data_IF_157449967173
#
_entry.id   IF_157449967173
#
_cell.length_a   1.000
_cell.length_b   1.000
_cell.length_c   1.000
_cell.angle_alpha   90.00
_cell.angle_beta   90.00
_cell.angle_gamma   90.00
#
_symmetry.space_group_name_H-M   'P 1'
#
loop_
_entity.id
_entity.type
_entity.pdbx_description
1 polymer ?
#
# COMPACT_ATOMS: atom_id res chain seq x y z
N UNK A 1 -7.54 -7.31 -39.87
CA UNK A 1 -7.97 -7.65 -39.01
C UNK A 1 -8.08 -6.31 -37.77
N UNK A 2 -9.35 -6.13 -37.56
CA UNK A 2 -8.69 -4.27 -36.77
C UNK A 2 -9.07 -5.20 -35.20
N UNK A 3 -8.57 -4.89 -34.32
CA UNK A 3 -7.92 -5.12 -33.00
C UNK A 3 -8.77 -4.02 -32.09
N UNK A 4 -10.09 -4.24 -31.86
CA UNK A 4 -11.06 -3.13 -30.86
C UNK A 4 -10.11 -3.51 -29.55
N UNK A 5 -9.37 -2.89 -29.31
CA UNK A 5 -8.95 -2.28 -27.78
C UNK A 5 -9.79 -2.01 -27.10
N UNK A 6 -10.81 -3.01 -26.32
CA UNK A 6 -11.56 -2.37 -24.73
C UNK A 6 -10.15 -2.14 -23.81
N UNK A 7 -10.31 -1.10 -23.43
CA UNK A 7 -10.29 -0.48 -22.67
C UNK A 7 -10.80 -0.87 -21.48
N UNK A 8 -10.23 -1.16 -20.64
CA UNK A 8 -11.22 -1.74 -19.36
C UNK A 8 -10.77 0.07 -18.50
N UNK A 9 -10.98 1.01 -18.76
CA UNK A 9 -11.35 2.23 -18.05
C UNK A 9 -11.82 1.69 -16.26
N UNK A 10 -11.20 1.11 -15.66
CA UNK A 10 -11.23 1.03 -14.32
C UNK A 10 -12.29 2.50 -13.73
N UNK A 11 -13.52 2.63 -13.57
CA UNK A 11 -14.03 3.51 -12.72
C UNK A 11 -14.09 3.42 -11.21
N UNK A 12 -12.83 3.92 -11.04
CA UNK A 12 -12.29 3.93 -9.40
C UNK A 12 -13.60 5.20 -9.08
N UNK A 13 -14.39 5.04 -8.55
CA UNK A 13 -15.69 5.68 -7.87
C UNK A 13 -16.19 4.85 -6.61
N UNK A 14 -14.91 3.79 -6.13
CA UNK A 14 -15.12 3.01 -5.48
C UNK A 14 -14.39 3.30 -4.46
N UNK A 15 -14.85 4.11 -3.01
CA UNK A 15 -14.75 3.68 -1.75
C UNK A 15 -13.27 3.52 -1.43
N UNK A 16 -12.89 4.39 -0.58
CA UNK A 16 -11.71 4.91 0.06
C UNK A 16 -11.11 3.77 1.22
N UNK A 17 -10.47 2.70 0.40
CA UNK A 17 -10.52 1.57 1.34
C UNK A 17 -9.17 1.52 1.80
N UNK A 18 -8.32 1.16 3.26
CA UNK A 18 -7.25 1.25 4.03
C UNK A 18 -6.32 0.08 3.62
N UNK A 19 -6.58 0.01 2.02
CA UNK A 19 -5.24 -0.72 1.20
C UNK A 19 -4.29 0.00 -0.13
N UNK A 20 -4.57 1.52 0.03
CA UNK A 20 -3.73 2.07 -0.62
C UNK A 20 -2.24 2.33 0.45
N UNK A 21 -0.91 1.72 -0.46
CA UNK A 21 0.53 1.70 0.00
C UNK A 21 1.55 2.95 -1.19
N UNK A 22 2.44 3.97 -0.40
CA UNK A 22 3.33 4.20 -0.87
C UNK A 22 4.63 4.22 -0.42
N UNK A 23 5.96 4.03 -1.10
CA UNK A 23 6.78 4.14 0.04
C UNK A 23 8.35 4.01 -1.80
N UNK A 24 8.98 3.80 -0.82
CA UNK A 24 10.56 3.48 -1.96
C UNK A 24 10.67 2.44 -2.44
N UNK A 25 10.40 1.56 -3.07
CA UNK A 25 10.67 -0.02 -3.61
C UNK A 25 12.75 -0.21 -3.98
N UNK A 26 13.36 1.00 -4.19
CA UNK A 26 14.62 1.33 -4.21
C UNK A 26 15.27 2.38 -4.31
N UNK A 27 16.04 2.78 -3.03
CA UNK A 27 16.96 3.84 -2.66
C UNK A 27 18.24 4.16 -3.46
N UNK A 28 18.29 4.82 -4.36
CA UNK A 28 19.52 5.12 -5.16
C UNK A 28 20.89 5.44 -4.01
N UNK A 29 22.00 4.79 -4.61
CA UNK A 29 23.57 5.66 -4.27
C UNK A 29 23.87 4.53 -3.19
N UNK A 30 22.90 3.73 -2.38
CA UNK A 30 23.09 3.13 -1.53
C UNK A 30 23.95 1.38 -1.84
N UNK A 31 24.81 1.08 -1.05
CA UNK A 31 24.96 -0.51 -1.22
C UNK A 31 23.97 -1.36 -0.28
N UNK A 32 23.33 -2.59 -1.41
CA UNK A 32 22.36 -3.52 -1.07
C UNK A 32 23.50 -4.57 -0.06
N UNK A 33 22.22 -5.57 0.24
CA UNK A 33 22.85 -7.07 0.62
C UNK A 33 23.52 -7.75 -0.49
N UNK A 34 23.34 -7.76 -1.36
CA UNK A 34 23.61 -8.32 -2.63
C UNK A 34 24.89 -7.92 -3.62
N UNK A 35 25.29 -6.38 -2.86
CA UNK A 35 26.76 -5.42 -3.24
C UNK A 35 26.04 -4.88 -4.34
N UNK A 36 25.06 -4.57 -4.49
CA UNK A 36 24.93 -3.91 -5.80
C UNK A 36 24.65 -2.32 -5.36
N UNK A 37 24.44 -1.23 -5.94
CA UNK A 37 24.63 -0.10 -5.73
C UNK A 37 23.80 0.22 -7.26
N UNK A 38 22.08 0.53 -6.90
CA UNK A 38 21.31 1.34 -7.95
C UNK A 38 21.28 2.61 -8.05
N UNK A 39 22.09 3.07 -9.15
CA UNK A 39 22.29 4.55 -9.63
C UNK A 39 21.28 5.40 -9.89
N UNK A 40 21.14 6.42 -9.55
CA UNK A 40 20.31 7.57 -10.30
C UNK A 40 19.93 7.32 -11.81
N UNK A 41 18.75 7.42 -12.26
CA UNK A 41 18.41 7.05 -13.61
C UNK A 41 18.48 5.59 -14.12
N UNK A 42 18.56 4.64 -12.96
CA UNK A 42 18.75 3.26 -13.28
C UNK A 42 17.42 2.64 -14.04
N UNK A 43 16.00 2.97 -13.96
CA UNK A 43 15.06 2.87 -14.13
C UNK A 43 14.25 3.78 -15.30
N UNK A 44 14.66 4.68 -15.79
CA UNK A 44 13.95 5.62 -16.57
C UNK A 44 13.82 5.18 -17.64
N UNK A 45 14.67 4.29 -18.71
CA UNK A 45 14.62 4.11 -19.65
C UNK A 45 13.19 2.71 -19.52
N UNK A 46 13.35 2.09 -18.26
CA UNK A 46 12.32 0.89 -17.86
C UNK A 46 10.89 1.55 -17.93
N UNK A 47 11.41 2.81 -17.03
CA UNK A 47 9.58 3.15 -16.95
C UNK A 47 9.03 3.90 -18.33
N UNK A 48 9.70 4.62 -19.43
CA UNK A 48 9.15 5.00 -20.39
C UNK A 48 8.93 3.99 -21.48
N UNK A 49 8.94 2.93 -21.43
CA UNK A 49 8.85 1.68 -22.24
C UNK A 49 7.73 1.22 -22.14
N UNK A 50 6.70 1.66 -20.88
CA UNK A 50 5.06 1.33 -20.60
C UNK A 50 5.04 -0.08 -20.18
N UNK A 51 5.79 -0.61 -19.87
CA UNK A 51 6.13 -2.58 -19.24
C UNK A 51 5.32 -2.20 -18.05
N UNK A 52 3.91 -2.79 -17.86
CA UNK A 52 3.67 -3.59 -16.04
C UNK A 52 4.27 -3.91 -15.19
N UNK A 53 4.72 -3.21 -14.57
CA UNK A 53 5.74 -3.22 -12.96
C UNK A 53 4.39 -4.15 -12.49
N UNK A 54 5.05 -5.69 -12.07
CA UNK A 54 4.30 -6.36 -11.13
C UNK A 54 4.26 -5.95 -9.62
N UNK A 55 3.21 -6.63 -8.91
CA UNK A 55 3.19 -5.71 -7.26
C UNK A 55 3.53 -7.76 -6.79
N UNK A 56 4.38 -7.82 -6.39
CA UNK A 56 4.14 -9.55 -5.79
C UNK A 56 4.54 -9.70 -4.54
N UNK A 57 4.08 -11.03 -3.61
CA UNK A 57 4.61 -10.99 -2.77
C UNK A 57 6.12 -12.27 -2.34
N UNK A 58 6.96 -11.33 -2.03
CA UNK A 58 8.29 -12.13 -1.40
C UNK A 58 8.64 -12.60 -3.13
N UNK A 59 8.35 -12.05 -4.12
CA UNK A 59 8.94 -11.92 -5.31
C UNK A 59 8.85 -13.07 -6.42
N UNK A 60 7.54 -13.94 -5.85
CA UNK A 60 6.89 -15.73 -6.18
C UNK A 60 5.93 -14.79 -7.50
N UNK A 61 6.07 -15.04 -8.17
CA UNK A 61 5.47 -14.50 -9.41
C UNK A 61 3.90 -15.40 -9.45
N UNK A 62 3.35 -16.33 -8.93
CA UNK A 62 2.24 -16.82 -8.90
C UNK A 62 1.89 -15.99 -7.53
N UNK A 63 2.33 -15.31 -6.92
CA UNK A 63 1.24 -14.73 -5.63
C UNK A 63 1.22 -12.77 -6.05
N UNK A 64 0.52 -12.13 -7.14
CA UNK A 64 0.78 -11.24 -7.13
C UNK A 64 -0.68 -11.03 -5.79
N UNK A 65 0.11 -10.11 -5.57
CA UNK A 65 -1.09 -8.95 -4.51
C UNK A 65 -1.42 -7.61 -4.00
N UNK A 66 -1.09 -6.89 -5.67
CA UNK A 66 -1.65 -5.49 -5.61
C UNK A 66 -1.61 -4.92 -7.17
N UNK A 67 -1.51 -3.81 -6.83
CA UNK A 67 -1.36 -3.09 -8.52
C UNK A 67 -0.65 -1.52 -8.07
N UNK A 68 0.47 -1.29 -8.91
CA UNK A 68 1.12 -0.18 -8.99
C UNK A 68 0.41 0.99 -9.57
N UNK A 69 -0.27 1.96 -8.89
CA UNK A 69 -0.59 3.05 -10.07
C UNK A 69 -0.10 4.34 -10.28
N UNK A 70 1.51 4.49 -9.73
CA UNK A 70 2.30 5.09 -9.96
C UNK A 70 3.65 4.92 -9.83
N UNK A 71 4.44 4.65 -10.70
CA UNK A 71 6.05 4.64 -10.11
C UNK A 71 6.90 6.01 -10.64
N UNK A 72 7.84 6.59 -9.70
CA UNK A 72 8.49 7.71 -10.33
C UNK A 72 9.80 7.42 -9.74
N UNK A 73 10.78 7.98 -10.41
CA UNK A 73 12.46 7.98 -10.21
C UNK A 73 12.77 9.41 -9.69
N UNK A 74 12.75 9.78 -8.54
CA UNK A 74 13.21 10.86 -7.73
C UNK A 74 14.12 10.91 -7.17
N UNK A 75 14.74 12.45 -6.82
CA UNK A 75 16.27 12.29 -6.02
C UNK A 75 16.74 11.30 -5.39
N UNK A 76 15.80 10.69 -4.39
CA UNK A 76 16.12 9.90 -3.49
C UNK A 76 15.67 8.24 -4.22
N UNK A 77 15.42 8.05 -5.09
CA UNK A 77 14.98 6.60 -5.42
C UNK A 77 14.26 6.59 -6.29
N UNK A 78 13.53 4.89 -6.47
CA UNK A 78 12.44 4.41 -6.83
C UNK A 78 11.08 5.05 -6.37
N UNK A 79 10.29 5.65 -5.97
CA UNK A 79 9.06 6.54 -5.29
C UNK A 79 8.02 5.73 -5.80
N UNK A 80 6.89 5.15 -4.77
CA UNK A 80 5.73 3.85 -5.37
C UNK A 80 4.39 4.45 -4.99
N UNK A 81 3.40 4.23 -5.88
CA UNK A 81 1.93 4.28 -4.57
C UNK A 81 1.67 3.66 -5.30
N UNK A 82 0.26 2.57 -4.82
CA UNK A 82 -0.18 1.36 -5.19
C UNK A 82 -1.13 1.22 -4.30
N UNK A 83 -2.01 -0.22 -4.84
CA UNK A 83 -3.18 -0.76 -3.82
C UNK A 83 -2.94 -2.03 -3.74
N UNK A 84 -2.79 -2.79 -2.43
CA UNK A 84 -3.53 -3.81 -2.32
C UNK A 84 -4.80 -4.67 -3.16
N UNK A 85 -4.88 -5.32 -3.29
CA UNK A 85 -6.09 -6.24 -4.13
C UNK A 85 -6.67 -7.16 -3.18
N UNK A 86 -8.18 -7.26 -2.72
CA UNK A 86 -9.08 -7.98 -2.21
C UNK A 86 -9.11 -9.14 -2.07
N UNK A 87 -7.46 -9.78 -2.61
CA UNK A 87 -7.22 -11.53 -2.64
C UNK A 87 -7.42 -11.93 -1.24
N UNK A 88 -6.81 -13.15 -1.10
CA UNK A 88 -6.93 -13.71 0.22
C UNK A 88 -5.08 -13.27 0.61
N UNK A 89 -4.36 -13.22 -0.09
CA UNK A 89 -3.14 -12.95 0.19
C UNK A 89 -3.23 -11.54 0.29
N UNK A 90 -3.51 -10.68 -0.58
CA UNK A 90 -3.80 -9.41 -0.35
C UNK A 90 -3.96 -8.99 1.22
N UNK A 91 -5.18 -9.30 1.69
CA UNK A 91 -5.87 -9.09 2.92
C UNK A 91 -4.64 -9.97 3.99
N UNK A 92 -3.99 -10.89 3.88
CA UNK A 92 -2.93 -11.16 4.58
C UNK A 92 -1.63 -10.12 4.84
N UNK A 93 -1.61 -9.69 3.42
CA UNK A 93 -0.37 -8.77 3.55
C UNK A 93 -0.97 -7.29 4.17
N UNK A 94 -2.27 -6.42 4.09
CA UNK A 94 -2.68 -5.51 4.88
C UNK A 94 -2.33 -6.00 6.33
N UNK A 95 -2.98 -7.18 6.85
CA UNK A 95 -2.73 -7.60 8.48
C UNK A 95 -1.51 -7.41 8.74
N UNK A 96 -0.42 -8.29 8.01
CA UNK A 96 1.29 -8.40 8.44
C UNK A 96 1.25 -7.07 8.59
N UNK A 97 1.04 -5.86 7.31
CA UNK A 97 1.39 -4.89 7.82
C UNK A 97 1.34 -3.78 8.78
N UNK A 98 0.01 -3.76 9.00
CA UNK A 98 -0.84 -3.09 10.27
C UNK A 98 -0.52 -3.48 11.73
N UNK A 99 0.76 -4.96 11.69
CA UNK A 99 0.80 -5.54 12.92
C UNK A 99 2.28 -4.86 13.15
N UNK A 100 3.07 -4.19 11.41
CA UNK A 100 4.30 -4.30 12.40
C UNK A 100 5.20 -5.30 11.40
N UNK A 101 4.78 -6.41 11.81
CA UNK A 101 5.29 -8.10 10.67
C UNK A 101 6.29 -7.56 9.71
N UNK A 102 5.70 -7.08 8.72
CA UNK A 102 6.72 -6.18 7.62
C UNK A 102 6.62 -5.01 7.19
N UNK A 103 7.47 -4.35 6.35
CA UNK A 103 7.78 -2.76 6.32
C UNK A 103 8.57 -2.60 4.62
N UNK A 104 8.69 -3.74 4.65
CA UNK A 104 9.54 -3.37 3.07
C UNK A 104 9.30 -3.38 1.79
N UNK A 105 9.78 -2.95 1.07
CA UNK A 105 10.30 -3.15 -0.09
C UNK A 105 11.16 -4.08 -1.09
N UNK A 106 11.18 -4.56 -2.47
CA UNK A 106 12.67 -5.02 -2.99
C UNK A 106 11.84 -5.36 -4.03
N UNK A 107 13.16 -4.94 -5.56
CA UNK A 107 12.98 -4.62 -6.63
C UNK A 107 13.56 -6.26 -7.26
N UNK A 108 12.52 -6.71 -8.18
CA UNK A 108 13.07 -7.33 -9.25
C UNK A 108 13.35 -6.85 -11.11
N UNK A 109 14.39 -7.04 -11.09
CA UNK A 109 14.62 -6.49 -12.20
C UNK A 109 15.58 -7.53 -12.84
N UNK A 110 15.95 -7.07 -14.60
CA UNK A 110 17.26 -7.33 -15.36
C UNK A 110 17.98 -6.13 -15.84
N UNK A 111 19.27 -6.43 -15.28
CA UNK A 111 20.23 -5.75 -15.63
C UNK A 111 20.62 -5.05 -17.26
N UNK A 112 20.95 -4.30 -17.71
CA UNK A 112 21.11 -3.98 -19.07
C UNK A 112 22.20 -3.18 -18.77
N UNK A 113 22.83 -2.23 -17.59
CA UNK A 113 24.12 -1.77 -18.33
C UNK A 113 24.73 -1.28 -16.52
N UNK A 114 25.64 -2.00 -15.73
CA UNK A 114 26.36 -1.81 -14.82
C UNK A 114 27.80 -2.54 -15.19
N UNK A 115 28.59 -1.42 -14.00
CA UNK A 115 29.90 -1.37 -13.53
C UNK A 115 30.12 -2.19 -12.44
N UNK A 116 31.50 -2.36 -12.50
CA UNK A 116 32.31 -2.90 -11.42
C UNK A 116 33.01 -1.34 -10.42
N UNK A 117 32.53 -1.29 -9.62
CA UNK A 117 33.98 -0.14 -8.21
C UNK A 117 34.08 -0.63 -7.22
N UNK A 118 35.40 -1.46 -7.37
CA UNK A 118 35.83 -2.79 -6.39
C UNK A 118 35.43 -3.44 -6.41
N UNK A 119 34.65 -3.74 -5.22
CA UNK A 119 33.94 -4.62 -4.52
C UNK A 119 32.64 -4.63 -4.44
N UNK A 120 31.86 -3.18 -5.41
CA UNK A 120 30.38 -3.26 -5.77
C UNK A 120 29.86 -3.13 -7.06
N UNK A 121 29.00 -3.63 -7.40
CA UNK A 121 28.29 -3.61 -8.82
C UNK A 121 27.13 -2.18 -9.09
N UNK A 122 27.68 -1.30 -9.48
CA UNK A 122 27.09 -0.23 -9.65
C UNK A 122 26.03 -0.65 -10.97
N UNK A 123 24.53 -0.50 -11.03
CA UNK A 123 23.41 -0.54 -11.96
C UNK A 123 23.07 0.99 -12.10
N UNK A 124 23.63 0.78 -13.82
CA UNK A 124 23.25 2.24 -14.71
C UNK A 124 22.10 2.12 -15.38
N UNK A 125 21.67 0.83 -15.79
CA UNK A 125 20.53 0.78 -16.57
C UNK A 125 19.88 -0.75 -15.81
N UNK A 126 18.39 -0.74 -15.85
CA UNK A 126 17.77 -2.12 -15.40
C UNK A 126 16.57 -1.73 -16.17
N UNK A 127 16.00 -2.97 -16.60
CA UNK A 127 14.58 -3.08 -16.78
C UNK A 127 13.93 -3.95 -15.61
N UNK A 128 12.71 -2.45 -14.89
CA UNK A 128 11.99 -3.11 -14.03
C UNK A 128 10.89 -4.25 -14.06
N UNK A 129 11.26 -5.21 -13.65
CA UNK A 129 9.97 -5.96 -13.79
C UNK A 129 8.35 -6.41 -12.90
N UNK A 130 9.38 -6.31 -11.58
CA UNK A 130 8.33 -5.93 -10.07
C UNK A 130 8.74 -4.90 -9.40
N UNK A 131 7.78 -5.09 -7.86
CA UNK A 131 8.56 -4.60 -7.07
C UNK A 131 7.66 -5.10 -6.06
N UNK A 132 8.20 -6.32 -5.23
CA UNK A 132 7.60 -6.86 -4.17
C UNK A 132 7.22 -6.06 -3.14
N UNK A 133 5.63 -6.45 -2.34
CA UNK A 133 6.26 -6.67 -0.55
C UNK A 133 7.20 -7.89 0.14
N UNK A 134 8.36 -7.40 0.74
CA UNK A 134 8.72 -8.59 1.14
C UNK A 134 9.32 -8.54 2.75
N UNK A 135 9.33 -9.42 3.28
CA UNK A 135 10.11 -9.91 4.45
C UNK A 135 11.05 -9.49 5.01
N UNK A 136 12.08 -9.50 4.35
CA UNK A 136 13.37 -9.07 4.12
C UNK A 136 13.99 -9.04 2.71
N UNK A 137 14.49 -7.41 2.49
CA UNK A 137 14.66 -6.58 1.53
C UNK A 137 15.94 -6.45 1.07
N UNK A 138 16.28 -6.83 0.02
CA UNK A 138 18.36 -6.21 -0.38
C UNK A 138 18.32 -4.72 0.08
N UNK A 139 18.04 -4.27 0.01
CA UNK A 139 18.07 -2.19 0.36
C UNK A 139 17.16 -2.15 1.48
N UNK A 140 17.86 -2.26 2.05
CA UNK A 140 17.34 -1.96 3.86
C UNK A 140 16.74 -0.43 3.72
N UNK A 141 16.91 0.32 3.36
CA UNK A 141 16.26 1.58 2.75
C UNK A 141 14.91 1.71 1.90
N UNK A 142 14.36 0.34 1.36
CA UNK A 142 13.52 0.33 0.78
C UNK A 142 12.19 0.14 1.49
N UNK A 143 11.45 0.88 2.19
CA UNK A 143 10.39 0.69 2.78
C UNK A 143 9.15 1.51 2.18
N UNK A 144 8.14 0.84 3.28
CA UNK A 144 6.74 1.03 3.17
C UNK A 144 6.51 2.56 3.67
N UNK A 145 6.23 3.53 3.36
CA UNK A 145 6.21 5.22 4.35
C UNK A 145 4.73 5.74 4.89
N UNK A 146 3.48 4.61 4.37
CA UNK A 146 2.62 4.96 4.31
C UNK A 146 1.49 3.69 3.69
N UNK A 147 1.08 3.13 4.94
CA UNK A 147 -0.52 2.54 4.45
C UNK A 147 -1.75 3.75 4.95
N UNK A 148 -2.13 4.40 3.82
CA UNK A 148 -3.64 5.18 3.95
C UNK A 148 -4.70 4.14 5.09
N UNK A 149 -4.87 4.11 6.13
CA UNK A 149 -5.49 4.21 6.76
C UNK A 149 -6.80 3.85 6.30
N UNK A 150 -8.09 3.49 5.97
CA UNK A 150 -9.28 3.94 5.96
C UNK A 150 -10.04 4.81 6.71
N UNK A 151 -10.11 5.86 5.97
CA UNK A 151 -11.24 6.85 6.73
C UNK A 151 -12.39 5.81 6.96
N UNK A 152 -12.64 6.07 8.36
CA UNK A 152 -13.66 4.95 9.12
C UNK A 152 -15.05 5.10 7.73
N UNK A 153 -15.44 4.68 7.06
CA UNK A 153 -16.67 4.71 6.37
C UNK A 153 -18.04 4.91 7.48
N UNK A 154 -18.75 5.75 6.88
CA UNK A 154 -20.41 6.00 7.42
C UNK A 154 -21.07 4.04 7.54
N UNK A 155 -20.56 3.40 6.55
CA UNK A 155 -21.00 2.25 6.39
C UNK A 155 -20.06 1.51 7.30
N UNK A 156 -18.67 1.60 7.42
CA UNK A 156 -18.19 0.74 8.48
C UNK A 156 -18.70 0.88 9.92
N UNK A 157 -18.96 2.24 10.05
CA UNK A 157 -19.31 2.71 11.48
C UNK A 157 -20.96 1.74 11.94
N UNK A 158 -21.43 1.98 11.05
CA UNK A 158 -22.82 1.60 11.17
C UNK A 158 -22.52 -0.43 11.07
N UNK A 159 -21.70 -0.73 10.40
CA UNK A 159 -21.44 -2.25 10.61
C UNK A 159 -20.47 -2.11 11.84
N UNK A 160 -20.08 -1.58 12.82
CA UNK A 160 -19.52 -1.75 13.86
C UNK A 160 -20.55 -1.25 15.20
N UNK A 161 -20.98 -0.65 14.63
CA UNK A 161 -22.01 0.17 16.07
C UNK A 161 -23.22 -1.21 15.78
N UNK A 162 -23.47 -2.03 14.86
CA UNK A 162 -24.42 -3.21 14.74
C UNK A 162 -23.98 -4.55 15.12
N UNK A 163 -22.60 -4.71 15.17
CA UNK A 163 -22.04 -5.74 15.91
C UNK A 163 -21.77 -5.75 17.18
N UNK A 164 -21.82 -4.23 17.63
CA UNK A 164 -21.76 -4.35 18.84
C UNK A 164 -22.96 -3.82 19.58
N UNK A 165 -24.81 -4.38 18.32
CA UNK A 165 -25.60 -4.54 19.76
C UNK A 165 -26.42 -3.65 18.85
N UNK A 166 -26.46 -2.59 18.43
CA UNK A 166 -27.04 -1.53 18.15
C UNK A 166 -27.91 -2.02 17.11
N UNK A 167 -29.62 -1.31 16.99
CA UNK A 167 -30.20 -1.73 16.07
C UNK A 167 -29.74 -0.56 14.81
N UNK A 168 -30.43 -1.11 13.03
CA UNK A 168 -29.96 -0.31 12.33
C UNK A 168 -30.31 1.54 12.83
N UNK A 169 -31.28 1.49 12.93
CA UNK A 169 -31.66 2.85 13.05
C UNK A 169 -31.18 3.62 13.82
N UNK A 170 -30.65 3.12 15.54
CA UNK A 170 -29.83 3.81 16.51
C UNK A 170 -28.38 3.66 15.86
N UNK A 171 -28.05 3.13 15.37
CA UNK A 171 -26.56 3.28 14.30
C UNK A 171 -26.89 4.30 13.49
N UNK A 172 -27.88 4.41 12.76
CA UNK A 172 -27.71 5.88 11.43
C UNK A 172 -27.85 6.94 12.19
N UNK A 173 -28.87 7.04 13.50
CA UNK A 173 -28.64 8.22 14.48
C UNK A 173 -27.58 8.68 14.93
N UNK A 174 -26.73 7.90 14.94
CA UNK A 174 -25.28 7.99 16.04
C UNK A 174 -24.63 8.61 15.13
N UNK A 175 -24.83 8.09 13.86
CA UNK A 175 -23.55 8.49 12.48
C UNK A 175 -24.63 9.86 12.29
N UNK A 176 -25.53 10.06 12.17
CA UNK A 176 -26.08 11.02 11.39
C UNK A 176 -25.73 12.48 11.82
N UNK A 177 -25.79 12.18 13.17
CA UNK A 177 -25.65 13.54 14.56
C UNK A 177 -24.14 13.80 14.93
N UNK A 178 -23.50 12.53 15.32
CA UNK A 178 -21.96 12.40 16.03
C UNK A 178 -20.58 12.73 14.88
N UNK A 179 -20.86 11.70 13.65
CA UNK A 179 -19.82 11.64 12.88
C UNK A 179 -19.59 13.28 11.75
N UNK A 180 -20.54 13.48 11.26
CA UNK A 180 -20.76 14.78 10.20
C UNK A 180 -19.86 16.17 10.92
N UNK A 181 -20.10 16.14 12.56
CA UNK A 181 -19.58 17.02 13.38
C UNK A 181 -18.35 17.07 13.35
N UNK A 182 -17.68 15.32 13.60
CA UNK A 182 -16.23 15.13 13.15
C UNK A 182 -15.53 14.83 12.49
N UNK A 183 -16.03 15.40 11.20
CA UNK A 183 -15.81 14.50 9.82
C UNK A 183 -15.00 16.04 9.10
N UNK A 184 -15.25 17.40 9.47
CA UNK A 184 -14.64 19.08 9.37
C UNK A 184 -13.75 19.22 9.57
N UNK A 185 -12.57 18.30 10.63
CA UNK A 185 -11.90 18.89 10.92
C UNK A 185 -10.33 17.63 10.56
N UNK A 186 -9.13 18.44 10.26
CA UNK A 186 -7.88 17.86 9.73
C UNK A 186 -7.35 16.98 10.37
N UNK A 187 -7.33 17.05 11.63
CA UNK A 187 -6.41 16.63 12.91
C UNK A 187 -7.59 14.93 13.47
N UNK A 188 -8.98 14.70 12.79
CA UNK A 188 -9.97 14.10 13.77
C UNK A 188 -9.84 12.04 13.69
N UNK A 189 -8.23 12.02 12.96
CA UNK A 189 -8.24 10.68 13.44
C UNK A 189 -8.18 10.15 14.81
N UNK A 190 -7.76 10.63 15.40
CA UNK A 190 -7.08 10.23 17.07
C UNK A 190 -8.52 10.25 17.70
N UNK A 191 -8.98 11.16 17.83
CA UNK A 191 -10.44 11.73 18.71
C UNK A 191 -11.69 11.05 17.76
N UNK A 192 -11.62 10.46 16.62
CA UNK A 192 -12.67 9.35 16.19
C UNK A 192 -12.31 8.16 16.59
N UNK A 193 -11.04 7.81 16.83
CA UNK A 193 -10.59 6.38 17.62
C UNK A 193 -10.85 6.14 19.26
N UNK A 194 -10.87 7.31 19.38
CA UNK A 194 -10.88 7.34 21.35
C UNK A 194 -13.13 7.12 21.18
N UNK A 195 -13.66 7.51 20.50
CA UNK A 195 -14.74 7.87 20.47
C UNK A 195 -15.52 6.50 20.11
N UNK A 196 -15.40 5.88 19.27
CA UNK A 196 -15.00 4.77 19.28
C UNK A 196 -14.60 3.41 20.36
N UNK A 197 -13.66 3.73 21.22
CA UNK A 197 -13.37 2.93 22.04
C UNK A 197 -14.43 2.75 23.25
N UNK A 198 -14.92 4.32 23.02
CA UNK A 198 -15.85 4.59 24.42
C UNK A 198 -17.00 3.94 23.86
N UNK A 199 -17.46 4.05 22.52
CA UNK A 199 -18.61 3.44 22.32
C UNK A 199 -18.97 1.72 22.29
N UNK A 200 -17.66 0.87 22.05
CA UNK A 200 -17.25 -0.50 22.07
C UNK A 200 -17.22 -1.12 23.74
N UNK A 201 -16.69 -0.07 24.78
CA UNK A 201 -16.74 -0.37 26.09
C UNK A 201 -18.35 -0.24 26.51
N UNK A 202 -18.59 0.71 26.27
CA UNK A 202 -20.31 1.03 26.35
C UNK A 202 -21.14 -0.35 25.93
N UNK A 203 -20.92 -0.45 24.55
CA UNK A 203 -22.07 -1.63 23.97
C UNK A 203 -21.72 -3.28 24.49
N UNK A 204 -20.51 -3.04 25.45
CA UNK A 204 -19.84 -4.23 25.84
C UNK A 204 -20.10 -4.55 27.72
N UNK A 205 -20.43 -3.54 27.89
CA UNK A 205 -21.04 -3.54 29.34
C UNK A 205 -22.78 -3.56 29.12
N UNK A 206 -23.15 -2.75 28.39
CA UNK A 206 -24.78 -3.48 27.78
C UNK A 206 -25.31 -4.67 27.61
N UNK A 207 -23.96 -5.45 27.09
CA UNK A 207 -24.18 -6.77 26.55
C UNK A 207 -24.40 -7.47 28.19
N UNK A 208 -23.53 -7.25 29.42
CA UNK A 208 -22.92 -7.92 30.38
C UNK A 208 -24.31 -8.24 31.21
N UNK A 209 -25.47 -7.34 31.13
CA UNK A 209 -26.53 -7.37 31.56
C UNK A 209 -27.31 -7.93 31.41
#
# INVERSE_FOLDING_TARGET
MEHKSISFKSDNNGENTGRNISGYGSVSGNVDSGGDVVMPGAFSESLKSGRKVKMLWNHNSDEPCGVWADIVEDERGLKVSGIISETARGKDVIALLKDGAIDSLSIGYRTVDAEWKGDTRQIHKAELWEISIVTFPMNELAKIDSIKASEMTKRDLEKKLRDSGFSRNDAQKLISGGYNALSEQRDADEAKSEILALLNKRAELLKSR
#
